data_IF_223702960453
#
_entry.id   IF_223702960453
#
_cell.length_a   1.000
_cell.length_b   1.000
_cell.length_c   1.000
_cell.angle_alpha   90.00
_cell.angle_beta   90.00
_cell.angle_gamma   90.00
#
_symmetry.space_group_name_H-M   'P 1'
#
loop_
_entity.id
_entity.type
_entity.pdbx_description
1 polymer ?
#
# COMPACT_ATOMS: atom_id res chain seq x y z
N UNK A 1 -6.32 1.88 -16.95
CA UNK A 1 -5.46 0.76 -17.86
C UNK A 1 -5.58 1.76 -19.23
N UNK A 2 -6.86 1.45 -20.22
CA UNK A 2 -6.59 2.64 -21.29
C UNK A 2 -5.54 3.84 -21.88
N UNK A 3 -5.54 4.84 -20.98
CA UNK A 3 -4.51 5.67 -20.89
C UNK A 3 -3.14 5.34 -20.88
N UNK A 4 -2.48 4.19 -19.79
CA UNK A 4 -1.07 3.64 -20.10
C UNK A 4 -1.12 3.11 -20.94
N UNK A 5 -1.78 2.24 -21.86
CA UNK A 5 -2.00 1.20 -23.24
C UNK A 5 -1.51 2.38 -24.22
N UNK A 6 -2.51 3.33 -24.54
CA UNK A 6 -1.95 4.61 -25.57
C UNK A 6 -1.21 5.20 -25.03
N UNK A 7 -0.15 5.28 -24.31
CA UNK A 7 0.82 6.14 -23.71
C UNK A 7 2.26 5.19 -24.02
N UNK A 8 1.89 3.95 -23.89
CA UNK A 8 3.31 2.65 -23.76
C UNK A 8 3.76 2.77 -22.66
N UNK A 9 3.52 3.41 -21.73
CA UNK A 9 3.62 2.88 -20.37
C UNK A 9 2.89 2.31 -19.04
N UNK A 10 3.56 1.60 -17.97
CA UNK A 10 3.26 0.64 -17.10
C UNK A 10 2.53 1.54 -15.60
N UNK A 11 1.22 0.49 -15.27
CA UNK A 11 0.86 1.25 -13.97
C UNK A 11 1.10 0.00 -13.20
N UNK A 12 0.57 0.42 -12.13
CA UNK A 12 0.28 -0.30 -10.67
C UNK A 12 -0.89 -0.54 -10.75
N UNK A 13 -1.66 -1.48 -10.33
CA UNK A 13 -3.37 -1.10 -9.99
C UNK A 13 -3.38 -1.33 -8.51
N UNK A 14 -4.82 -1.61 -7.88
CA UNK A 14 -5.25 -1.26 -6.56
C UNK A 14 -6.20 -2.04 -6.24
N UNK A 15 -6.33 -2.33 -4.94
CA UNK A 15 -7.33 -3.47 -4.24
C UNK A 15 -7.28 -4.61 -4.19
N UNK A 16 -7.40 -4.97 -5.43
CA UNK A 16 -7.10 -6.47 -5.66
C UNK A 16 -6.24 -6.61 -6.88
N UNK A 17 -5.82 -7.86 -7.46
CA UNK A 17 -4.75 -8.39 -8.36
C UNK A 17 -5.46 -8.14 -9.82
N UNK A 18 -4.78 -6.90 -10.30
CA UNK A 18 -5.49 -6.31 -11.67
C UNK A 18 -4.74 -6.76 -12.98
N UNK A 19 -3.49 -7.42 -12.84
CA UNK A 19 -2.43 -8.34 -13.69
C UNK A 19 -3.41 -9.17 -14.73
N UNK A 20 -4.39 -9.27 -14.89
CA UNK A 20 -5.27 -10.20 -15.67
C UNK A 20 -5.98 -9.18 -17.03
N UNK A 21 -6.20 -7.97 -16.10
CA UNK A 21 -7.25 -6.48 -17.40
C UNK A 21 -6.23 -6.00 -17.99
N UNK A 22 -5.20 -5.87 -17.97
CA UNK A 22 -4.01 -5.32 -18.98
C UNK A 22 -2.59 -5.65 -18.66
N UNK A 23 -1.88 -5.58 -19.91
CA UNK A 23 -0.35 -6.11 -19.55
C UNK A 23 0.62 -4.98 -19.32
N UNK A 24 -0.30 -3.79 -19.29
CA UNK A 24 0.51 -2.66 -18.67
C UNK A 24 0.41 -2.55 -17.44
N UNK A 25 -0.32 -3.57 -16.57
CA UNK A 25 -0.40 -3.55 -15.22
C UNK A 25 0.72 -4.77 -14.87
N UNK A 26 1.91 -4.00 -14.17
CA UNK A 26 2.65 -4.58 -13.99
C UNK A 26 2.87 -5.51 -12.76
N UNK A 27 1.55 -4.92 -11.60
CA UNK A 27 1.70 -5.29 -10.27
C UNK A 27 0.01 -4.60 -9.22
N UNK A 28 -0.19 -4.62 -8.57
CA UNK A 28 -1.20 -4.39 -7.74
C UNK A 28 -0.58 -4.04 -6.36
N UNK A 29 -1.19 -2.58 -5.65
CA UNK A 29 -1.34 -2.58 -4.40
C UNK A 29 -2.69 -3.08 -3.86
N UNK A 30 -2.52 -4.43 -3.23
CA UNK A 30 -3.57 -5.20 -3.09
C UNK A 30 -3.78 -4.82 -1.39
N UNK A 31 -5.35 -4.44 -1.35
CA UNK A 31 -5.54 -4.86 0.24
C UNK A 31 -5.77 -6.59 0.56
N UNK A 32 -6.18 -6.60 1.87
CA UNK A 32 -6.32 -7.99 2.32
C UNK A 32 -8.00 -8.13 2.92
N UNK A 33 -8.54 -7.46 2.00
CA UNK A 33 -10.11 -7.76 2.42
C UNK A 33 -10.90 -8.78 2.86
N UNK A 34 -10.43 -10.09 2.91
CA UNK A 34 -10.93 -11.39 3.12
C UNK A 34 -10.42 -11.33 4.67
N UNK A 35 -9.18 -11.18 4.89
CA UNK A 35 -8.75 -11.22 6.32
C UNK A 35 -9.73 -9.77 7.32
N UNK A 36 -9.69 -8.92 6.74
CA UNK A 36 -10.27 -7.85 6.93
C UNK A 36 -11.94 -8.37 7.58
N UNK A 37 -12.78 -9.04 6.97
CA UNK A 37 -14.24 -9.08 7.05
C UNK A 37 -14.13 -10.32 8.29
N UNK A 38 -13.01 -11.63 7.70
CA UNK A 38 -12.82 -12.88 8.65
C UNK A 38 -12.41 -11.89 10.76
N UNK A 39 -11.15 -10.91 10.39
CA UNK A 39 -11.39 -10.71 11.71
C UNK A 39 -12.34 -9.64 12.45
N UNK A 40 -12.93 -8.96 11.71
CA UNK A 40 -14.54 -9.02 12.13
C UNK A 40 -15.45 -9.22 12.49
N UNK A 41 -15.57 -10.37 11.60
CA UNK A 41 -16.36 -11.67 12.06
C UNK A 41 -16.15 -12.26 13.95
N UNK A 42 -14.91 -12.60 13.55
CA UNK A 42 -14.28 -12.91 14.60
C UNK A 42 -14.45 -12.50 15.95
N UNK A 43 -13.91 -10.84 15.89
CA UNK A 43 -14.30 -9.77 16.86
C UNK A 43 -15.63 -9.97 17.18
N UNK A 44 -16.98 -9.95 16.41
CA UNK A 44 -18.63 -9.78 16.64
C UNK A 44 -18.62 -11.10 17.34
N UNK A 45 -18.76 -12.43 16.92
CA UNK A 45 -18.83 -13.52 18.08
C UNK A 45 -18.15 -13.69 19.32
N UNK A 46 -16.55 -13.35 19.39
CA UNK A 46 -16.05 -13.23 20.63
C UNK A 46 -16.66 -11.78 21.19
N UNK A 47 -17.77 -11.12 21.42
CA UNK A 47 -18.19 -9.90 21.83
C UNK A 47 -17.40 -8.68 21.98
N UNK A 48 -16.36 -8.88 21.13
CA UNK A 48 -15.25 -7.68 20.86
C UNK A 48 -15.46 -6.51 20.04
N UNK A 49 -16.58 -6.81 19.20
CA UNK A 49 -16.69 -6.25 18.18
C UNK A 49 -16.83 -4.64 18.54
N UNK A 50 -15.96 -3.67 18.27
CA UNK A 50 -15.81 -2.03 18.36
C UNK A 50 -16.19 -1.37 17.30
N UNK A 51 -17.83 -1.39 16.97
CA UNK A 51 -18.58 -0.64 15.76
C UNK A 51 -18.35 1.06 16.64
N UNK A 52 -18.19 1.46 15.28
CA UNK A 52 -18.09 2.73 15.36
C UNK A 52 -16.56 3.58 15.34
N UNK A 53 -15.49 2.67 15.21
CA UNK A 53 -14.44 2.67 15.25
C UNK A 53 -13.45 2.52 13.85
N UNK A 54 -12.60 3.62 13.56
CA UNK A 54 -12.01 3.66 12.33
C UNK A 54 -10.69 2.67 12.62
N UNK A 55 -10.36 1.36 12.02
CA UNK A 55 -9.36 0.55 12.26
C UNK A 55 -8.58 0.44 11.29
N UNK A 56 -7.06 0.74 11.05
CA UNK A 56 -6.05 0.78 10.40
C UNK A 56 -5.71 -0.77 10.19
N UNK A 57 -5.40 -1.27 9.33
CA UNK A 57 -4.86 -2.56 8.66
C UNK A 57 -3.85 -2.42 7.96
N UNK A 58 -2.30 -2.43 8.36
CA UNK A 58 -1.28 -1.98 7.86
C UNK A 58 -0.60 -3.09 7.42
N UNK A 59 0.97 -3.24 7.06
CA UNK A 59 1.54 -4.60 6.94
C UNK A 59 1.43 -5.73 7.97
N UNK A 60 1.68 -5.00 8.96
CA UNK A 60 2.44 -5.58 10.64
C UNK A 60 0.81 -6.79 11.05
N UNK A 61 -0.57 -6.16 10.21
CA UNK A 61 -1.57 -6.98 10.25
C UNK A 61 -1.60 -7.78 8.86
N UNK A 62 -0.78 -7.74 7.97
CA UNK A 62 -0.55 -8.65 6.72
C UNK A 62 -1.95 -7.69 6.02
N UNK A 63 -2.39 -6.61 6.08
CA UNK A 63 -3.46 -5.51 5.51
C UNK A 63 -2.84 -5.59 4.60
N UNK A 64 -1.79 -5.26 3.76
CA UNK A 64 -1.48 -4.56 2.31
C UNK A 64 -0.52 -5.67 1.84
N UNK A 65 -0.40 -6.04 0.30
CA UNK A 65 0.38 -6.39 0.14
C UNK A 65 1.00 -6.97 -1.47
N UNK A 66 1.62 -7.36 -2.55
CA UNK A 66 1.97 -7.15 -3.77
C UNK A 66 1.61 -8.83 -3.96
N UNK A 67 1.04 -9.22 -5.21
CA UNK A 67 0.79 -10.45 -5.89
C UNK A 67 2.08 -10.67 -6.42
N UNK A 68 3.19 -11.26 -5.55
CA UNK A 68 4.38 -10.98 -6.41
C UNK A 68 4.03 -12.75 -7.47
N UNK A 69 3.57 -13.59 -7.09
CA UNK A 69 2.98 -14.26 -8.77
C UNK A 69 2.49 -13.88 -10.24
N UNK A 70 1.88 -12.67 -9.84
CA UNK A 70 1.40 -12.55 -10.86
C UNK A 70 2.45 -11.16 -11.32
N UNK A 71 3.08 -10.58 -10.95
CA UNK A 71 3.44 -9.53 -10.84
C UNK A 71 4.66 -9.65 -12.12
N UNK A 72 4.63 -8.15 -12.98
CA UNK A 72 5.72 -8.37 -14.01
C UNK A 72 6.93 -7.76 -13.87
N UNK A 73 7.55 -7.75 -12.79
CA UNK A 73 8.70 -7.24 -12.77
C UNK A 73 9.68 -8.05 -13.02
N UNK A 74 11.15 -6.90 -13.33
CA UNK A 74 11.86 -7.51 -14.32
C UNK A 74 13.24 -7.64 -13.97
N UNK A 75 13.04 -7.00 -12.34
CA UNK A 75 14.95 -6.93 -11.62
C UNK A 75 14.07 -7.25 -9.69
N UNK A 76 12.69 -6.52 -9.66
CA UNK A 76 12.56 -6.72 -8.19
C UNK A 76 11.94 -8.60 -8.14
N UNK A 77 12.79 -9.13 -7.29
CA UNK A 77 12.69 -10.26 -6.82
C UNK A 77 11.49 -10.92 -5.45
N UNK A 78 11.33 -12.00 -5.51
CA UNK A 78 10.16 -12.48 -4.04
C UNK A 78 11.13 -12.12 -3.07
N UNK A 79 12.76 -12.90 -2.94
CA UNK A 79 13.71 -12.50 -2.11
C UNK A 79 13.36 -11.18 -1.62
N UNK A 80 13.91 -10.23 -2.45
CA UNK A 80 13.74 -8.46 -2.04
C UNK A 80 12.58 -7.92 -1.43
N UNK A 81 11.45 -8.78 -2.42
CA UNK A 81 9.97 -8.52 -1.51
C UNK A 81 10.19 -8.76 -0.47
N UNK A 82 10.23 -10.44 0.50
CA UNK A 82 10.06 -10.47 1.54
C UNK A 82 11.28 -9.73 2.84
N UNK A 83 12.23 -9.25 2.32
CA UNK A 83 13.01 -8.99 2.81
C UNK A 83 12.42 -7.04 3.49
N UNK A 84 11.80 -6.58 2.03
CA UNK A 84 11.30 -5.45 2.67
C UNK A 84 9.83 -5.39 3.34
N UNK A 85 9.24 -6.45 2.94
CA UNK A 85 8.25 -6.62 3.54
C UNK A 85 8.08 -6.78 5.12
N UNK A 86 9.29 -7.79 5.63
CA UNK A 86 9.65 -7.83 6.70
C UNK A 86 9.88 -6.42 7.67
N UNK A 87 11.11 -5.84 6.97
CA UNK A 87 10.95 -4.49 7.44
C UNK A 87 9.60 -3.64 7.75
N UNK A 88 8.95 -3.60 7.00
CA UNK A 88 7.60 -2.70 7.00
C UNK A 88 6.79 -3.61 8.12
N UNK A 89 7.03 -4.38 8.28
CA UNK A 89 5.85 -5.15 9.30
C UNK A 89 6.54 -4.93 10.55
N UNK A 90 7.73 -5.09 10.76
CA UNK A 90 8.68 -4.57 12.27
C UNK A 90 8.92 -3.11 12.49
N UNK A 91 8.51 -2.42 11.38
CA UNK A 91 8.86 -0.68 11.74
C UNK A 91 9.99 -0.19 11.26
N UNK A 92 10.45 -0.70 10.54
CA UNK A 92 11.97 -0.55 10.85
C UNK A 92 12.21 0.76 9.57
N UNK A 93 11.22 0.17 8.53
CA UNK A 93 10.87 0.94 7.49
C UNK A 93 9.29 1.63 7.40
N UNK A 94 9.36 3.28 7.52
CA UNK A 94 8.16 4.12 7.88
C UNK A 94 7.53 4.38 7.00
N UNK A 95 6.62 4.10 6.28
CA UNK A 95 5.87 5.31 5.56
C UNK A 95 5.18 6.37 5.59
N UNK A 96 5.72 7.84 4.59
CA UNK A 96 5.07 8.88 5.38
C UNK A 96 3.30 9.10 4.89
N UNK A 97 2.68 9.91 5.28
CA UNK A 97 1.52 9.99 5.19
C UNK A 97 1.15 11.50 5.86
N UNK A 98 0.45 11.78 5.64
CA UNK A 98 -0.26 13.38 5.90
C UNK A 98 -0.40 13.56 7.05
N UNK A 99 -0.11 12.74 8.09
CA UNK A 99 -0.11 12.79 9.29
C UNK A 99 1.62 13.31 9.59
N UNK A 100 2.58 13.11 9.13
CA UNK A 100 3.96 12.93 9.08
C UNK A 100 4.19 14.64 9.99
N UNK A 101 5.16 14.54 10.40
CA UNK A 101 5.54 15.94 11.39
C UNK A 101 6.61 16.19 10.56
N UNK A 102 7.02 17.81 10.29
CA UNK A 102 8.38 18.19 10.05
C UNK A 102 9.17 18.58 11.03
N UNK A 103 10.38 18.87 10.64
CA UNK A 103 11.86 19.44 11.87
C UNK A 103 10.99 20.27 12.82
N UNK A 104 10.18 21.00 12.30
CA UNK A 104 9.33 21.69 13.82
C UNK A 104 8.09 20.66 14.72
N UNK A 105 8.35 19.91 14.35
CA UNK A 105 7.52 19.20 15.24
C UNK A 105 5.63 19.29 15.06
N UNK A 106 5.22 20.06 13.58
CA UNK A 106 4.20 20.47 13.42
C UNK A 106 3.87 19.27 12.08
N UNK A 107 2.39 18.75 12.35
CA UNK A 107 1.81 18.07 11.07
C UNK A 107 2.14 18.68 9.80
N UNK A 108 3.16 18.25 8.85
CA UNK A 108 3.26 18.69 7.46
C UNK A 108 1.65 18.74 6.82
N UNK A 109 1.34 20.45 6.67
CA UNK A 109 0.07 20.99 6.26
C UNK A 109 0.09 20.21 4.33
N UNK A 110 0.78 20.04 3.63
CA UNK A 110 0.80 19.38 2.39
C UNK A 110 1.72 18.44 2.11
N UNK A 111 1.34 17.84 1.17
CA UNK A 111 2.38 16.48 0.55
C UNK A 111 3.37 16.38 0.03
N UNK A 112 3.62 18.35 -0.65
CA UNK A 112 5.26 18.77 -0.91
C UNK A 112 6.13 19.46 0.30
N UNK A 113 5.37 18.69 1.42
CA UNK A 113 5.92 19.20 2.91
C UNK A 113 6.66 17.58 3.38
N UNK A 114 6.41 16.53 2.35
CA UNK A 114 6.81 15.91 3.00
C UNK A 114 8.46 15.41 2.62
N UNK A 115 9.63 14.73 3.58
CA UNK A 115 11.07 14.87 3.39
C UNK A 115 11.07 13.71 2.45
N UNK A 116 11.12 13.45 1.34
CA UNK A 116 11.79 12.70 0.71
C UNK A 116 13.50 13.07 -0.14
N UNK A 117 14.23 12.12 -0.21
CA UNK A 117 15.51 11.95 -0.90
C UNK A 117 15.38 11.45 -2.89
N UNK A 118 14.48 10.58 -3.33
CA UNK A 118 14.09 9.93 -4.53
C UNK A 118 13.06 10.54 -5.54
N UNK A 119 11.89 10.60 -4.49
CA UNK A 119 10.53 10.93 -5.46
C UNK A 119 10.33 12.90 -4.86
N UNK A 120 10.26 13.49 -6.07
CA UNK A 120 9.95 15.18 -5.83
C UNK A 120 8.12 15.27 -5.74
N UNK A 121 7.76 15.33 -5.09
CA UNK A 121 6.32 15.45 -4.75
C UNK A 121 5.44 16.37 -5.23
N UNK A 122 4.69 16.82 -6.22
CA UNK A 122 4.29 18.21 -6.92
C UNK A 122 2.86 18.21 -6.79
N UNK A 123 1.91 18.94 -6.08
CA UNK A 123 0.83 19.19 -6.20
C UNK A 123 0.00 20.12 -7.51
N UNK A 124 -0.82 18.98 -7.98
CA UNK A 124 -1.57 18.85 -9.02
C UNK A 124 -2.65 19.65 -9.26
N UNK A 125 -2.75 21.17 -9.28
CA UNK A 125 -3.70 22.13 -9.24
C UNK A 125 -4.97 21.74 -10.46
#
# INVERSE_FOLDING_TARGET
MKAAETADKVMIGVDVDQSVESETVITSAMKNLGDSIYGALEDYYNDSFQGGKTVTLDASQDGVKLPMETSKFKVFTQEKYDELYAQLKDGTIKVGNDQMKGADDKVIADATGIPTEVVKVELIK
#
